data_IF_143674696811
#
_entry.id   IF_143674696811
#
_cell.length_a   1.000
_cell.length_b   1.000
_cell.length_c   1.000
_cell.angle_alpha   90.00
_cell.angle_beta   90.00
_cell.angle_gamma   90.00
#
_symmetry.space_group_name_H-M   'P 1'
#
loop_
_entity.id
_entity.type
_entity.pdbx_description
1 polymer ?
#
# COMPACT_ATOMS: atom_id res chain seq x y z
N UNK A 1 -52.27 7.46 2.44
CA UNK A 1 -52.25 6.96 1.32
C UNK A 1 -51.52 7.83 -0.12
N UNK A 2 -50.86 8.69 0.34
CA UNK A 2 -50.15 9.70 -0.78
C UNK A 2 -48.52 9.97 -0.94
N UNK A 3 -47.89 8.87 -0.10
CA UNK A 3 -46.55 8.62 -0.19
C UNK A 3 -46.21 7.11 -0.42
N UNK A 4 -47.33 6.19 -0.66
CA UNK A 4 -46.62 5.32 -1.48
C UNK A 4 -46.58 5.31 -3.11
N UNK A 5 -47.48 6.47 -3.59
CA UNK A 5 -47.77 6.50 -5.11
C UNK A 5 -46.13 7.16 -5.76
N UNK A 6 -46.03 8.17 -4.86
CA UNK A 6 -44.54 8.21 -5.26
C UNK A 6 -43.49 8.06 -5.02
N UNK A 7 -43.35 7.02 -4.30
CA UNK A 7 -42.12 6.03 -4.60
C UNK A 7 -42.27 4.83 -5.32
N UNK A 8 -43.46 4.70 -5.96
CA UNK A 8 -43.65 3.67 -7.06
C UNK A 8 -43.63 4.66 -8.19
N UNK A 9 -44.02 6.02 -8.80
CA UNK A 9 -43.45 6.60 -9.47
C UNK A 9 -41.85 6.94 -9.74
N UNK A 10 -40.97 7.67 -8.77
CA UNK A 10 -40.04 7.43 -8.69
C UNK A 10 -38.58 5.86 -8.81
N UNK A 11 -39.47 5.05 -8.38
CA UNK A 11 -38.95 3.55 -8.84
C UNK A 11 -39.24 3.42 -10.23
N UNK A 12 -40.03 3.27 -10.80
CA UNK A 12 -40.47 3.38 -12.59
C UNK A 12 -39.52 4.25 -13.19
N UNK A 13 -39.51 5.79 -13.04
CA UNK A 13 -38.53 6.48 -13.65
C UNK A 13 -37.02 6.06 -13.27
N UNK A 14 -36.49 5.86 -12.61
CA UNK A 14 -35.27 5.05 -11.92
C UNK A 14 -34.89 3.49 -13.13
N UNK A 15 -35.92 2.92 -12.85
CA UNK A 15 -35.82 1.69 -13.54
C UNK A 15 -36.02 2.31 -15.49
N UNK A 16 -36.76 3.03 -15.64
CA UNK A 16 -36.53 3.51 -17.17
C UNK A 16 -35.13 4.03 -17.46
N UNK A 17 -35.14 4.76 -16.60
CA UNK A 17 -33.62 5.46 -16.87
C UNK A 17 -32.48 4.70 -16.89
N UNK A 18 -32.58 3.53 -16.03
CA UNK A 18 -31.49 2.27 -16.35
C UNK A 18 -31.66 1.36 -17.65
N UNK A 19 -32.88 0.97 -17.84
CA UNK A 19 -33.13 0.65 -19.10
C UNK A 19 -32.58 1.30 -20.81
N UNK A 20 -32.33 2.31 -20.75
CA UNK A 20 -32.20 3.39 -21.91
C UNK A 20 -30.67 3.45 -21.80
N UNK A 21 -30.12 3.59 -20.37
CA UNK A 21 -28.21 3.64 -20.23
C UNK A 21 -27.78 1.90 -19.92
N UNK A 22 -28.00 1.10 -21.07
CA UNK A 22 -27.52 -0.38 -21.16
C UNK A 22 -26.21 -0.40 -22.00
N UNK A 23 -25.62 0.04 -20.43
CA UNK A 23 -24.05 -0.07 -21.14
C UNK A 23 -23.83 -2.08 -20.45
N UNK A 24 -24.17 -2.41 -22.38
CA UNK A 24 -23.38 -3.51 -22.31
C UNK A 24 -22.22 -3.70 -21.67
N UNK A 25 -22.15 -4.51 -20.91
CA UNK A 25 -20.81 -4.78 -21.15
C UNK A 25 -20.66 -6.21 -21.42
N UNK A 26 -20.51 -6.70 -22.65
CA UNK A 26 -20.11 -7.61 -23.09
C UNK A 26 -18.94 -8.07 -22.55
N UNK A 27 -19.29 -9.20 -21.94
CA UNK A 27 -17.71 -9.49 -21.93
C UNK A 27 -16.83 -10.84 -23.12
N UNK A 28 -16.76 -10.02 -24.17
CA UNK A 28 -16.55 -10.13 -25.62
C UNK A 28 -15.43 -11.61 -25.34
N UNK A 29 -15.23 -12.32 -25.27
CA UNK A 29 -14.37 -13.92 -25.71
C UNK A 29 -13.75 -12.99 -26.73
N UNK A 30 -12.58 -13.81 -27.03
CA UNK A 30 -11.67 -12.86 -28.53
C UNK A 30 -11.85 -13.15 -30.27
N UNK A 31 -13.38 -14.09 -29.75
CA UNK A 31 -13.59 -14.79 -31.55
C UNK A 31 -14.88 -14.31 -31.76
N UNK A 32 -15.71 -14.27 -30.74
CA UNK A 32 -17.45 -14.01 -30.56
C UNK A 32 -17.32 -12.69 -31.58
N UNK A 33 -16.91 -12.46 -32.88
CA UNK A 33 -17.68 -11.60 -33.54
C UNK A 33 -18.95 -11.56 -33.63
N UNK A 34 -19.04 -10.47 -33.05
CA UNK A 34 -20.83 -9.47 -33.01
C UNK A 34 -20.50 -8.65 -33.35
N UNK A 35 -19.04 -7.94 -33.00
CA UNK A 35 -18.64 -6.73 -33.15
C UNK A 35 -17.71 -6.47 -34.31
N UNK A 36 -17.93 -7.87 -35.33
CA UNK A 36 -16.53 -8.05 -36.31
C UNK A 36 -17.82 -7.72 -37.58
N UNK A 37 -18.87 -7.72 -37.76
CA UNK A 37 -20.08 -7.78 -38.72
C UNK A 37 -20.89 -7.03 -39.03
N UNK A 38 -20.77 -5.94 -38.58
CA UNK A 38 -21.89 -4.77 -39.11
C UNK A 38 -21.12 -3.62 -40.25
N UNK A 39 -20.08 -2.83 -39.97
CA UNK A 39 -19.39 -2.31 -41.05
C UNK A 39 -17.33 -2.33 -41.28
N UNK A 40 -17.35 -3.04 -42.14
CA UNK A 40 -16.15 -3.32 -42.38
C UNK A 40 -15.26 -2.16 -43.33
N UNK A 41 -15.98 -0.80 -42.80
CA UNK A 41 -15.31 0.33 -43.43
C UNK A 41 -13.92 -0.04 -42.30
N UNK A 42 -12.95 1.18 -42.94
CA UNK A 42 -11.25 1.54 -42.99
C UNK A 42 -11.26 2.29 -41.84
N UNK A 43 -12.27 3.40 -41.45
CA UNK A 43 -12.58 3.89 -40.60
C UNK A 43 -12.88 3.87 -39.29
N UNK A 44 -14.10 2.90 -39.08
CA UNK A 44 -14.72 2.32 -37.50
C UNK A 44 -13.44 1.34 -37.01
N UNK A 45 -12.64 0.60 -38.42
CA UNK A 45 -11.31 -0.16 -37.27
C UNK A 45 -10.52 0.34 -37.07
N UNK A 46 -10.14 1.50 -37.41
CA UNK A 46 -9.12 3.08 -36.73
C UNK A 46 -9.83 3.76 -35.45
N UNK A 47 -11.30 4.04 -35.62
CA UNK A 47 -11.74 4.22 -34.34
C UNK A 47 -11.97 3.00 -33.11
N UNK A 48 -12.09 2.16 -33.40
CA UNK A 48 -11.94 0.65 -32.68
C UNK A 48 -10.32 0.79 -31.90
N UNK A 49 -9.62 0.94 -32.51
CA UNK A 49 -8.18 0.65 -32.97
C UNK A 49 -7.86 1.40 -31.63
N UNK A 50 -8.27 3.16 -31.84
CA UNK A 50 -7.96 4.28 -31.56
C UNK A 50 -8.73 4.54 -29.84
N UNK A 51 -9.61 4.02 -29.71
CA UNK A 51 -10.21 3.66 -28.14
C UNK A 51 -9.43 3.23 -27.27
N UNK A 52 -8.69 1.85 -27.50
CA UNK A 52 -8.12 0.92 -26.97
C UNK A 52 -7.21 1.26 -25.69
N UNK A 53 -6.98 1.27 -24.79
CA UNK A 53 -5.71 1.72 -23.92
C UNK A 53 -4.78 2.02 -24.59
N UNK A 54 -3.61 2.73 -23.81
CA UNK A 54 -2.10 2.71 -24.44
C UNK A 54 -1.43 1.61 -23.79
N UNK A 55 -1.14 1.08 -25.18
CA UNK A 55 -0.15 -0.38 -24.50
C UNK A 55 -0.68 -2.11 -24.79
N UNK A 56 -2.23 -2.08 -24.96
CA UNK A 56 -3.49 -2.96 -25.25
C UNK A 56 -2.80 -3.64 -26.73
N UNK A 57 -2.04 -2.91 -27.58
CA UNK A 57 -2.47 -3.10 -29.05
C UNK A 57 -1.22 -3.88 -28.96
N UNK A 58 -1.85 -5.44 -28.73
CA UNK A 58 -1.14 -6.73 -29.83
C UNK A 58 -1.67 -6.94 -30.93
N UNK A 59 -0.47 -7.26 -31.60
CA UNK A 59 -0.20 -7.72 -32.63
C UNK A 59 0.03 -9.07 -33.30
N UNK A 60 -0.85 -9.66 -34.34
CA UNK A 60 -1.07 -11.64 -35.12
C UNK A 60 0.88 -11.12 -35.34
N UNK A 61 1.53 -12.39 -35.27
CA UNK A 61 2.68 -12.53 -35.94
C UNK A 61 3.09 -14.10 -35.88
N UNK A 62 2.78 -14.81 -36.82
CA UNK A 62 3.66 -16.14 -36.65
C UNK A 62 2.43 -16.69 -36.25
N UNK A 63 0.91 -16.99 -36.27
CA UNK A 63 0.05 -16.87 -35.64
C UNK A 63 -0.08 -17.01 -34.17
N UNK A 64 0.93 -16.37 -33.83
CA UNK A 64 0.45 -16.10 -31.87
C UNK A 64 0.21 -14.38 -31.73
N UNK A 65 0.10 -14.39 -31.10
CA UNK A 65 -0.63 -12.56 -30.33
C UNK A 65 0.44 -12.16 -30.00
N UNK A 66 1.47 -11.38 -29.96
CA UNK A 66 2.66 -10.47 -29.85
C UNK A 66 2.61 -8.80 -29.82
N UNK A 67 2.92 -8.89 -28.44
CA UNK A 67 3.66 -9.37 -27.24
C UNK A 67 2.57 -10.13 -26.78
N UNK A 68 2.77 -11.33 -26.01
CA UNK A 68 2.43 -12.52 -24.82
C UNK A 68 1.10 -11.15 -23.76
N UNK A 69 1.49 -10.39 -23.31
CA UNK A 69 1.07 -9.69 -22.58
C UNK A 69 1.44 -8.28 -23.30
N UNK A 70 0.05 -7.21 -22.73
CA UNK A 70 0.39 -5.87 -23.43
C UNK A 70 1.16 -5.55 -22.46
N UNK A 71 2.35 -4.64 -22.90
CA UNK A 71 3.24 -3.86 -22.06
C UNK A 71 2.98 -2.67 -21.90
N UNK A 72 3.46 -2.11 -20.42
CA UNK A 72 2.58 -0.72 -20.17
C UNK A 72 3.59 0.44 -21.47
N UNK A 73 3.30 0.87 -22.04
CA UNK A 73 4.06 1.52 -23.46
C UNK A 73 3.60 3.12 -22.67
N UNK A 74 4.09 3.92 -22.46
CA UNK A 74 4.49 5.21 -22.58
C UNK A 74 3.89 5.80 -24.14
N UNK A 75 3.84 6.81 -24.00
CA UNK A 75 3.94 7.49 -25.73
C UNK A 75 5.16 6.65 -26.27
N UNK A 76 4.82 6.74 -27.81
CA UNK A 76 6.24 6.12 -28.47
C UNK A 76 7.41 7.05 -28.75
N UNK A 77 8.37 7.16 -28.25
CA UNK A 77 9.27 8.02 -28.13
C UNK A 77 9.83 8.76 -29.91
N UNK A 78 10.08 10.14 -29.71
CA UNK A 78 10.64 10.76 -31.11
C UNK A 78 12.18 9.79 -31.14
N UNK A 79 12.40 10.16 -33.38
CA UNK A 79 13.23 9.35 -33.34
C UNK A 79 14.56 9.83 -32.93
N UNK A 80 14.90 10.88 -32.92
CA UNK A 80 16.00 11.68 -31.91
C UNK A 80 16.33 11.12 -31.09
N UNK A 81 15.31 10.95 -29.87
CA UNK A 81 15.59 10.39 -28.78
C UNK A 81 15.71 8.70 -28.86
N UNK A 82 15.26 8.08 -29.34
CA UNK A 82 15.86 6.68 -29.85
C UNK A 82 17.45 6.46 -30.49
N UNK A 83 18.02 7.87 -31.16
CA UNK A 83 18.79 8.15 -31.84
C UNK A 83 20.16 8.39 -31.01
N UNK A 84 19.84 9.52 -30.01
CA UNK A 84 20.38 9.44 -29.03
C UNK A 84 20.70 8.39 -27.47
N UNK A 85 19.72 7.65 -27.44
CA UNK A 85 19.71 6.32 -26.41
C UNK A 85 20.34 5.24 -26.74
N UNK A 86 20.76 5.16 -28.18
CA UNK A 86 21.52 3.79 -28.72
C UNK A 86 23.13 4.47 -28.13
N UNK A 87 23.20 5.92 -28.82
CA UNK A 87 24.72 6.12 -29.05
C UNK A 87 25.48 6.84 -27.66
N UNK A 88 24.39 7.29 -26.91
CA UNK A 88 24.70 8.58 -25.33
C UNK A 88 25.14 7.98 -24.41
N UNK A 89 24.47 6.44 -24.29
CA UNK A 89 24.13 5.51 -22.99
C UNK A 89 25.42 5.75 -22.23
N UNK A 90 25.45 5.83 -20.95
CA UNK A 90 24.22 6.30 -20.23
C UNK A 90 24.32 7.61 -20.21
N UNK A 91 24.49 8.96 -20.63
CA UNK A 91 24.38 9.84 -19.85
C UNK A 91 23.32 10.63 -20.18
N UNK A 92 22.36 10.31 -21.22
CA UNK A 92 21.34 11.30 -21.16
C UNK A 92 20.41 10.33 -20.59
N UNK A 93 20.17 9.51 -19.59
CA UNK A 93 19.34 9.22 -18.78
C UNK A 93 19.74 9.16 -17.23
N UNK A 94 20.96 9.50 -17.20
CA UNK A 94 22.14 9.45 -15.87
C UNK A 94 20.69 10.64 -14.80
N UNK A 95 20.75 11.86 -15.24
CA UNK A 95 19.76 12.56 -14.36
C UNK A 95 18.00 12.47 -14.35
N UNK A 96 17.70 11.57 -15.28
CA UNK A 96 16.44 11.46 -14.61
C UNK A 96 16.16 10.17 -13.78
N UNK A 97 16.86 9.06 -14.00
CA UNK A 97 17.24 7.95 -13.26
C UNK A 97 17.97 8.43 -11.52
N UNK A 98 18.57 9.47 -11.98
CA UNK A 98 18.90 10.29 -10.36
C UNK A 98 17.64 10.26 -9.48
N UNK A 99 17.15 11.73 -10.48
CA UNK A 99 15.40 12.21 -10.02
C UNK A 99 14.64 11.09 -9.88
N UNK A 100 14.68 10.18 -10.35
CA UNK A 100 13.88 8.96 -9.75
C UNK A 100 14.01 8.36 -8.84
N UNK A 101 15.09 8.12 -8.64
CA UNK A 101 15.83 7.47 -7.11
C UNK A 101 15.77 8.21 -6.22
N UNK A 102 16.04 9.59 -6.18
CA UNK A 102 15.71 10.72 -5.76
C UNK A 102 14.18 10.39 -4.91
N UNK A 103 13.30 10.69 -5.66
CA UNK A 103 11.59 10.70 -5.29
C UNK A 103 11.28 9.07 -5.21
N UNK A 104 11.61 8.32 -5.09
CA UNK A 104 11.39 6.98 -4.42
C UNK A 104 11.90 7.08 -3.17
N UNK A 105 13.09 7.38 -3.25
CA UNK A 105 14.03 7.54 -1.68
C UNK A 105 13.27 8.51 -0.93
N UNK A 106 12.44 10.09 -1.23
CA UNK A 106 12.09 10.66 -0.46
C UNK A 106 11.01 10.44 -0.10
N UNK A 107 10.14 9.49 -0.65
CA UNK A 107 8.47 8.93 -0.48
C UNK A 107 8.98 8.06 0.57
N UNK A 108 10.08 6.97 0.80
CA UNK A 108 9.34 5.90 1.60
C UNK A 108 10.24 6.88 2.95
N UNK A 109 10.79 8.04 2.43
CA UNK A 109 11.26 8.74 3.81
C UNK A 109 10.11 9.54 4.49
N UNK A 110 9.04 9.75 3.75
CA UNK A 110 8.25 10.67 4.15
C UNK A 110 7.00 9.57 4.99
N UNK A 111 6.93 8.20 4.31
CA UNK A 111 6.40 6.86 4.39
C UNK A 111 6.85 6.68 5.87
N UNK A 112 8.15 6.61 6.01
CA UNK A 112 8.56 6.45 7.42
C UNK A 112 8.61 7.41 8.34
N UNK A 113 8.50 8.54 8.15
CA UNK A 113 8.06 10.21 9.09
C UNK A 113 6.49 9.62 9.45
N UNK A 114 5.63 9.42 8.43
CA UNK A 114 4.38 9.18 8.82
C UNK A 114 4.32 7.80 9.77
N UNK A 115 4.88 6.84 9.62
CA UNK A 115 4.27 6.05 10.49
C UNK A 115 5.19 5.88 11.48
N UNK A 116 6.04 7.08 11.94
CA UNK A 116 6.42 7.02 13.18
C UNK A 116 5.83 8.03 14.02
N UNK A 117 5.26 9.39 13.04
CA UNK A 117 4.09 9.84 13.71
C UNK A 117 3.17 9.51 13.99
N UNK A 118 2.99 8.14 13.71
CA UNK A 118 1.08 7.49 13.55
C UNK A 118 1.26 7.02 15.00
N UNK A 119 -0.14 7.47 16.17
CA UNK A 119 -0.47 6.66 17.04
C UNK A 119 -1.16 5.49 17.06
N UNK A 120 -0.60 4.63 16.85
CA UNK A 120 -1.62 3.32 16.70
C UNK A 120 -2.44 2.74 18.14
N UNK A 121 -3.22 1.87 17.89
CA UNK A 121 -3.94 1.10 18.66
C UNK A 121 -3.60 0.72 20.14
N UNK A 122 -2.29 0.28 20.09
CA UNK A 122 -1.67 0.05 21.19
C UNK A 122 -1.48 1.15 22.47
N UNK A 123 -1.29 2.32 21.69
CA UNK A 123 -1.39 3.50 22.32
C UNK A 123 -2.56 4.33 23.13
N UNK A 124 -3.35 3.58 23.24
CA UNK A 124 -4.82 3.79 23.36
C UNK A 124 -5.00 2.84 24.14
N UNK A 125 -6.19 3.14 25.26
CA UNK A 125 -6.84 2.13 26.39
C UNK A 125 -7.82 1.64 25.47
N UNK A 126 -7.90 0.35 25.86
CA UNK A 126 -8.99 -0.60 24.56
C UNK A 126 -10.54 -0.32 25.46
N UNK A 127 -10.78 0.56 26.44
CA UNK A 127 -12.05 0.57 26.65
C UNK A 127 -12.16 1.95 26.99
N UNK A 128 -11.44 2.95 27.30
CA UNK A 128 -11.56 4.57 27.09
C UNK A 128 -11.22 5.28 25.98
N UNK A 129 -10.15 4.83 24.75
CA UNK A 129 -9.96 5.40 23.41
C UNK A 129 -8.95 6.45 23.95
N UNK A 130 -8.45 6.85 25.03
CA UNK A 130 -7.63 7.79 26.34
C UNK A 130 -6.24 7.11 25.66
N UNK A 131 -5.54 7.88 26.06
CA UNK A 131 -3.79 7.89 25.27
C UNK A 131 -3.32 7.19 26.76
N UNK A 132 -2.82 5.98 26.93
CA UNK A 132 -1.90 5.29 27.79
C UNK A 132 -0.64 5.93 27.85
N UNK A 133 0.10 5.45 28.84
CA UNK A 133 1.47 5.91 29.31
C UNK A 133 2.52 6.16 28.11
N UNK A 134 2.37 4.72 27.61
CA UNK A 134 2.97 4.74 26.50
C UNK A 134 2.66 5.63 25.33
N UNK A 135 1.26 6.05 24.67
CA UNK A 135 0.90 6.78 23.97
C UNK A 135 1.24 8.29 24.13
N UNK A 136 1.28 8.49 25.39
CA UNK A 136 1.72 10.35 26.28
C UNK A 136 3.45 10.34 25.69
N UNK A 137 4.09 9.34 26.29
CA UNK A 137 5.31 9.71 25.72
C UNK A 137 5.74 9.73 24.07
N UNK A 138 4.69 8.50 23.14
CA UNK A 138 5.10 8.94 22.23
C UNK A 138 4.71 10.40 21.94
N UNK A 139 3.76 10.66 22.04
CA UNK A 139 3.44 11.87 21.62
C UNK A 139 4.20 13.05 21.75
N UNK A 140 5.10 13.09 22.87
CA UNK A 140 5.76 13.85 23.87
C UNK A 140 6.77 13.92 22.61
N UNK A 141 7.67 12.24 22.58
CA UNK A 141 8.84 12.37 21.38
C UNK A 141 8.21 13.20 20.09
N UNK A 142 7.22 12.88 19.86
CA UNK A 142 7.00 13.91 18.61
C UNK A 142 6.63 15.59 18.86
N UNK A 143 6.45 15.56 19.49
CA UNK A 143 6.47 17.22 20.06
C UNK A 143 8.13 17.69 20.00
N UNK A 144 8.45 17.03 20.53
CA UNK A 144 9.73 17.48 20.81
C UNK A 144 11.38 17.03 19.60
N UNK A 145 11.37 15.62 19.42
CA UNK A 145 12.21 15.15 18.51
C UNK A 145 12.34 15.22 17.25
N UNK A 146 10.69 15.30 16.15
CA UNK A 146 10.01 15.45 14.93
C UNK A 146 10.40 16.54 14.48
N UNK A 147 11.28 16.93 13.34
CA UNK A 147 11.67 17.62 12.45
C UNK A 147 10.20 18.69 12.46
N UNK A 148 10.79 20.26 12.92
CA UNK A 148 9.22 21.13 12.59
C UNK A 148 8.46 20.52 10.45
N UNK A 149 9.31 20.78 9.73
CA UNK A 149 8.60 20.74 8.38
C UNK A 149 8.00 19.25 8.40
N UNK A 150 7.89 17.81 9.42
CA UNK A 150 7.55 16.77 9.42
C UNK A 150 6.70 16.34 10.43
N UNK A 151 6.44 17.23 11.15
CA UNK A 151 5.86 17.30 12.40
C UNK A 151 4.43 17.53 12.64
N UNK A 152 3.64 16.70 12.08
CA UNK A 152 2.08 15.87 11.95
C UNK A 152 1.65 15.08 12.89
N UNK A 153 0.53 14.87 13.64
CA UNK A 153 0.54 14.21 14.70
C UNK A 153 -0.64 12.74 13.90
N UNK A 154 -0.45 11.65 13.58
CA UNK A 154 -1.31 10.89 12.68
C UNK A 154 -1.98 10.38 13.97
N UNK A 155 -3.25 9.51 13.66
CA UNK A 155 -4.10 9.13 14.76
C UNK A 155 -4.64 7.61 13.61
N UNK A 156 -4.46 6.40 14.06
CA UNK A 156 -5.23 5.33 13.95
C UNK A 156 -6.19 5.52 13.57
N UNK A 157 -7.03 5.23 12.65
CA UNK A 157 -8.73 5.23 12.54
C UNK A 157 -9.11 4.00 13.54
N UNK A 158 -10.22 4.09 14.22
CA UNK A 158 -10.96 2.57 14.93
C UNK A 158 -11.70 2.16 13.54
N UNK A 159 -12.45 0.89 14.43
CA UNK A 159 -13.50 0.22 13.62
C UNK A 159 -14.97 0.82 13.85
N UNK A 160 -15.19 2.00 14.66
CA UNK A 160 -16.33 3.05 14.41
C UNK A 160 -15.99 4.33 14.05
N UNK A 161 -16.46 5.20 13.67
CA UNK A 161 -16.29 6.84 13.63
C UNK A 161 -16.14 7.40 14.71
N UNK A 162 -17.13 7.27 15.89
CA UNK A 162 -17.45 7.90 16.90
C UNK A 162 -15.93 7.57 17.79
N UNK A 163 -15.66 6.43 17.77
CA UNK A 163 -14.60 5.93 18.64
C UNK A 163 -13.35 6.44 18.05
N UNK A 164 -13.23 6.57 16.68
CA UNK A 164 -11.82 7.76 16.05
C UNK A 164 -11.78 9.24 16.41
N UNK A 165 -12.87 9.82 15.81
CA UNK A 165 -13.28 11.36 16.71
C UNK A 165 -12.89 11.28 17.89
N UNK A 166 -13.08 10.60 18.53
CA UNK A 166 -12.74 10.39 20.67
C UNK A 166 -11.08 10.30 20.59
N UNK A 167 -10.80 9.50 20.19
CA UNK A 167 -8.97 9.59 19.79
C UNK A 167 -8.38 10.76 19.42
N UNK A 168 -9.15 11.26 18.38
CA UNK A 168 -8.13 12.74 17.92
C UNK A 168 -8.58 13.32 18.86
N UNK A 169 -9.35 13.82 19.43
CA UNK A 169 -10.16 14.67 20.60
C UNK A 169 -9.11 14.37 21.47
N UNK A 170 -9.32 13.40 22.53
CA UNK A 170 -8.19 13.07 23.68
C UNK A 170 -6.65 13.44 22.91
N UNK A 171 -6.10 13.04 21.90
CA UNK A 171 -4.78 13.27 21.52
C UNK A 171 -4.54 14.79 21.17
N UNK A 172 -5.92 15.64 20.48
CA UNK A 172 -5.23 17.17 20.70
C UNK A 172 -5.53 17.83 22.19
N UNK A 173 -6.31 17.16 22.86
CA UNK A 173 -6.44 17.73 24.15
C UNK A 173 -4.94 17.26 24.89
N UNK A 174 -4.39 16.30 24.98
CA UNK A 174 -3.16 15.98 25.39
C UNK A 174 -1.98 17.19 24.84
N UNK A 175 -1.89 16.99 23.12
CA UNK A 175 -0.95 17.48 22.93
C UNK A 175 -1.03 19.38 23.46
N UNK A 176 -2.48 20.21 23.71
CA UNK A 176 -2.73 21.29 24.06
C UNK A 176 -2.10 21.84 25.38
N UNK A 177 -2.05 20.35 25.82
CA UNK A 177 -1.60 20.06 27.69
C UNK A 177 -0.42 20.55 27.49
N UNK A 178 0.33 19.38 26.98
CA UNK A 178 1.96 19.60 26.85
C UNK A 178 2.58 20.94 26.12
N UNK A 179 2.01 21.19 25.26
CA UNK A 179 2.44 22.57 24.29
C UNK A 179 1.79 24.28 25.37
N UNK A 180 1.13 24.15 26.41
CA UNK A 180 0.96 25.16 26.97
C UNK A 180 0.08 26.27 25.63
N UNK A 181 -0.54 25.08 24.95
CA UNK A 181 -1.72 26.27 23.72
C UNK A 181 -0.89 26.55 22.82
N UNK A 182 0.61 26.47 23.01
CA UNK A 182 1.02 27.10 21.83
C UNK A 182 1.70 26.09 20.85
N UNK A 183 1.93 26.78 19.51
CA UNK A 183 2.83 26.02 18.50
C UNK A 183 2.21 23.95 18.80
N UNK A 184 0.80 24.39 18.54
CA UNK A 184 0.19 22.51 18.60
C UNK A 184 -0.04 21.95 16.81
N UNK A 185 1.06 21.02 16.85
CA UNK A 185 1.29 20.48 15.10
C UNK A 185 -0.41 20.05 14.93
N UNK A 186 -0.33 20.07 13.85
CA UNK A 186 -1.90 19.23 13.25
C UNK A 186 -2.22 18.20 13.56
N UNK A 187 -3.49 17.41 14.28
CA UNK A 187 -3.56 15.87 14.11
C UNK A 187 -4.37 15.94 13.04
N UNK A 188 -4.66 14.71 12.15
CA UNK A 188 -5.35 14.16 11.98
C UNK A 188 -5.43 12.35 11.42
N UNK A 189 -6.53 11.87 11.27
CA UNK A 189 -6.83 10.38 11.42
C UNK A 189 -6.51 9.80 9.75
N UNK A 190 -5.87 8.81 10.36
CA UNK A 190 -5.02 7.63 9.04
C UNK A 190 -5.84 6.68 8.98
N UNK A 191 -6.30 6.12 8.30
CA UNK A 191 -6.71 4.43 8.23
C UNK A 191 -5.18 4.05 7.83
N UNK A 192 -4.62 3.07 8.36
CA UNK A 192 -3.40 2.11 8.91
C UNK A 192 -3.43 1.07 9.45
N UNK A 193 -3.23 0.23 9.30
CA UNK A 193 -3.07 -1.15 10.13
C UNK A 193 -1.47 -1.09 10.91
N UNK A 194 -1.57 -1.55 12.51
CA UNK A 194 -0.70 -1.29 13.01
C UNK A 194 1.27 -1.96 12.45
N UNK A 195 2.53 -1.71 12.22
CA UNK A 195 3.41 -2.05 11.57
C UNK A 195 4.04 -2.55 12.76
N UNK A 196 4.26 -4.23 12.23
CA UNK A 196 5.21 -5.05 12.91
C UNK A 196 3.88 -6.50 13.56
N UNK A 197 4.81 -6.95 14.05
CA UNK A 197 4.26 -8.04 14.78
C UNK A 197 4.15 -7.89 16.25
N UNK A 198 3.44 -8.32 16.79
CA UNK A 198 3.03 -8.12 18.39
C UNK A 198 3.87 -8.98 19.00
N UNK A 199 4.87 -8.19 20.21
CA UNK A 199 5.88 -8.66 21.11
C UNK A 199 5.44 -10.51 21.48
N UNK A 200 4.37 -10.52 21.89
CA UNK A 200 3.87 -11.89 22.33
C UNK A 200 4.39 -12.70 21.10
N UNK A 201 3.74 -12.24 19.89
CA UNK A 201 3.83 -13.34 19.00
C UNK A 201 5.22 -13.60 18.32
N UNK A 202 6.05 -12.28 18.62
CA UNK A 202 7.63 -12.82 18.39
C UNK A 202 8.04 -13.82 19.58
N UNK A 203 7.97 -13.78 20.69
CA UNK A 203 8.63 -13.82 21.89
C UNK A 203 7.90 -16.12 21.87
N UNK A 204 6.49 -15.69 21.52
CA UNK A 204 6.00 -17.31 21.69
C UNK A 204 6.78 -18.11 20.25
N UNK A 205 7.02 -17.66 19.13
CA UNK A 205 8.19 -18.12 17.80
C UNK A 205 9.32 -18.34 18.51
N UNK A 206 9.47 -17.12 19.39
CA UNK A 206 11.85 -17.29 19.69
C UNK A 206 11.53 -18.48 20.93
N UNK A 207 10.53 -18.88 21.99
CA UNK A 207 10.93 -20.02 22.78
C UNK A 207 10.55 -20.79 21.87
N UNK A 208 9.23 -21.38 21.05
CA UNK A 208 9.30 -22.51 19.92
C UNK A 208 10.92 -22.82 19.15
N UNK A 209 11.44 -21.54 18.87
CA UNK A 209 12.44 -22.03 17.93
C UNK A 209 13.58 -22.41 19.00
N UNK A 210 14.28 -21.40 19.94
CA UNK A 210 14.89 -22.22 21.30
C UNK A 210 14.35 -23.33 21.30
N UNK A 211 13.06 -24.03 22.01
CA UNK A 211 13.32 -25.08 22.57
C UNK A 211 12.95 -26.25 21.52
N UNK A 212 13.10 -25.97 19.88
CA UNK A 212 13.57 -26.88 18.92
C UNK A 212 15.05 -27.36 18.65
N UNK A 213 15.57 -26.31 19.03
CA UNK A 213 16.99 -26.19 18.83
C UNK A 213 17.89 -27.95 19.71
N UNK A 214 18.20 -28.70 19.00
CA UNK A 214 18.65 -30.03 19.47
C UNK A 214 19.75 -29.69 20.24
N UNK A 215 20.26 -30.45 21.00
CA UNK A 215 21.20 -30.13 21.88
C UNK A 215 22.66 -30.34 21.41
N UNK A 216 23.91 -29.66 21.31
CA UNK A 216 25.06 -30.05 20.58
C UNK A 216 26.22 -31.01 20.29
N UNK A 217 25.90 -31.20 19.39
CA UNK A 217 26.67 -32.54 19.31
C UNK A 217 27.87 -32.62 18.81
N UNK A 218 28.92 -32.36 20.00
CA UNK A 218 30.41 -32.36 19.96
C UNK A 218 30.86 -33.63 20.61
N UNK A 219 31.32 -34.50 19.59
CA UNK A 219 31.82 -35.54 20.50
C UNK A 219 33.70 -35.22 20.48
N UNK A 220 33.50 -35.29 22.06
CA UNK A 220 34.80 -34.62 22.57
C UNK A 220 35.34 -35.86 23.04
N UNK A 221 36.00 -37.02 22.33
CA UNK A 221 37.27 -37.86 22.80
C UNK A 221 38.18 -37.48 23.27
N UNK A 222 37.28 -37.69 25.04
CA UNK A 222 39.05 -37.99 25.77
C UNK A 222 39.50 -39.44 26.00
N UNK A 223 40.79 -38.62 25.32
CA UNK A 223 41.74 -39.63 25.51
C UNK A 223 42.10 -40.38 26.52
N UNK A 224 41.74 -41.47 26.70
CA UNK A 224 41.63 -42.35 27.91
C UNK A 224 43.23 -42.97 27.85
N UNK A 225 44.18 -42.88 28.46
CA UNK A 225 45.32 -43.90 28.77
C UNK A 225 44.76 -44.55 29.84
N UNK A 226 44.45 -45.42 29.93
CA UNK A 226 44.62 -46.73 31.06
C UNK A 226 46.19 -46.71 32.07
N UNK A 227 45.24 -45.78 33.20
CA UNK A 227 46.56 -46.35 34.07
C UNK A 227 46.26 -47.29 34.97
N UNK A 228 46.57 -48.45 34.79
CA UNK A 228 46.47 -49.54 35.26
C UNK A 228 46.31 -49.73 37.34
N UNK A 229 45.28 -49.63 37.79
CA UNK A 229 45.56 -49.61 39.25
C UNK A 229 46.24 -51.27 40.05
N UNK A 230 47.20 -50.50 40.53
CA UNK A 230 47.93 -51.63 41.12
C UNK A 230 48.23 -51.37 42.31
N UNK A 231 47.97 -53.29 43.17
CA UNK A 231 47.49 -53.29 44.46
C UNK A 231 48.54 -52.93 45.11
N UNK A 232 48.61 -52.27 46.04
CA UNK A 232 48.97 -53.14 47.84
C UNK A 232 48.28 -51.60 48.96
#
# INVERSE_FOLDING_TARGET
MATAVKMQSYLLIVFAVSLMNGVTAEAGWPWSSATCSEDNSKEAKWAERASRPVGSRQKYKFGELWPPYPRPTGPKQHFWNRYHHAHYWPYPYTCQDRAYVADIMDRQIHNGWTDQNTLYAYHFDKDGNKLTQAGLLHLRWIMEHAPEERRMIFVQTANSSISSQERLANVQYAASEMSDGQNIPSAMLRVSQTYGRPAREEDMKYRAYVGSILAPRIQYTTGGGSAANGSN
#
